data_IF_778516275737
#
_entry.id   IF_778516275737
#
_cell.length_a   1.000
_cell.length_b   1.000
_cell.length_c   1.000
_cell.angle_alpha   90.00
_cell.angle_beta   90.00
_cell.angle_gamma   90.00
#
_symmetry.space_group_name_H-M   'P 1'
#
loop_
_entity.id
_entity.type
_entity.pdbx_description
1 polymer ?
#
# COMPACT_ATOMS: atom_id res chain seq x y z
N UNK A 1 -30.68 35.05 -53.50
CA UNK A 1 -31.50 36.03 -53.68
C UNK A 1 -30.98 37.26 -54.43
N UNK A 2 -30.23 37.95 -54.03
CA UNK A 2 -29.06 38.98 -54.72
C UNK A 2 -29.44 39.37 -56.16
N UNK A 3 -28.77 37.78 -56.86
CA UNK A 3 -29.27 37.96 -58.18
C UNK A 3 -29.86 38.55 -58.68
N UNK A 4 -31.51 37.50 -58.30
CA UNK A 4 -32.58 37.68 -58.83
C UNK A 4 -32.74 39.12 -58.83
N UNK A 5 -32.55 39.97 -57.17
CA UNK A 5 -33.09 41.51 -57.28
C UNK A 5 -32.87 42.34 -58.14
N UNK A 6 -30.94 42.56 -58.70
CA UNK A 6 -30.28 42.83 -58.88
C UNK A 6 -30.68 42.56 -60.88
N UNK A 7 -30.95 41.59 -61.73
CA UNK A 7 -31.55 41.40 -62.56
C UNK A 7 -33.04 41.89 -62.56
N UNK A 8 -33.95 41.88 -61.96
CA UNK A 8 -35.79 42.45 -62.11
C UNK A 8 -35.66 43.85 -61.84
N UNK A 9 -34.54 44.21 -61.51
CA UNK A 9 -34.68 45.81 -60.96
C UNK A 9 -34.08 46.15 -62.83
N UNK A 10 -32.95 45.94 -63.02
CA UNK A 10 -32.98 45.81 -64.30
C UNK A 10 -33.55 45.67 -65.52
N UNK A 11 -34.21 44.48 -65.54
CA UNK A 11 -35.42 43.82 -66.68
C UNK A 11 -36.62 44.83 -66.74
N UNK A 12 -37.13 45.06 -65.25
CA UNK A 12 -38.71 46.17 -65.23
C UNK A 12 -38.91 47.10 -66.17
N UNK A 13 -37.69 48.00 -66.54
CA UNK A 13 -37.62 49.25 -67.94
C UNK A 13 -37.83 48.39 -69.04
N UNK A 14 -38.09 46.89 -69.32
CA UNK A 14 -38.38 46.07 -70.57
C UNK A 14 -40.04 45.25 -70.25
N UNK A 15 -40.24 45.89 -69.37
CA UNK A 15 -41.64 44.86 -69.03
C UNK A 15 -41.73 43.61 -68.63
N UNK A 16 -40.47 43.03 -68.19
CA UNK A 16 -40.08 41.77 -68.42
C UNK A 16 -40.08 41.11 -66.99
N UNK A 17 -40.65 40.24 -66.25
CA UNK A 17 -40.58 40.62 -64.91
C UNK A 17 -39.86 38.73 -64.93
N UNK A 18 -38.84 38.59 -63.37
CA UNK A 18 -38.21 37.37 -63.56
C UNK A 18 -38.40 36.14 -62.76
N UNK A 19 -38.96 34.97 -62.76
CA UNK A 19 -39.68 34.42 -61.75
C UNK A 19 -38.35 33.50 -61.19
N UNK A 20 -37.45 32.99 -61.64
CA UNK A 20 -36.66 32.34 -61.14
C UNK A 20 -34.83 31.91 -61.62
N UNK A 21 -34.12 32.72 -61.01
CA UNK A 21 -32.37 32.36 -61.18
C UNK A 21 -31.65 31.19 -60.63
N UNK A 22 -31.20 30.07 -61.24
CA UNK A 22 -30.54 29.58 -60.75
C UNK A 22 -29.18 29.63 -61.29
N UNK A 23 -28.33 29.45 -60.31
CA UNK A 23 -27.20 29.46 -61.01
C UNK A 23 -26.75 28.32 -61.74
N UNK A 24 -25.84 28.01 -62.79
CA UNK A 24 -25.48 26.65 -63.74
C UNK A 24 -24.04 26.88 -62.93
N UNK A 25 -23.58 25.51 -63.12
CA UNK A 25 -22.26 25.58 -62.82
C UNK A 25 -20.81 25.90 -63.74
N UNK A 26 -20.19 26.63 -62.62
CA UNK A 26 -19.17 27.08 -63.04
C UNK A 26 -17.84 26.82 -63.21
N UNK A 27 -17.79 26.01 -64.53
CA UNK A 27 -16.55 25.13 -64.36
C UNK A 27 -15.42 26.53 -64.41
N UNK A 28 -14.29 26.20 -63.59
CA UNK A 28 -13.36 27.18 -63.46
C UNK A 28 -12.17 26.76 -64.60
N UNK A 29 -11.55 27.90 -65.51
CA UNK A 29 -10.53 27.30 -66.12
C UNK A 29 -9.09 26.23 -65.68
N UNK A 30 -9.04 25.07 -66.74
CA UNK A 30 -7.85 24.12 -66.05
C UNK A 30 -6.94 24.87 -65.32
N UNK A 31 -6.65 25.78 -65.42
CA UNK A 31 -5.36 26.70 -65.18
C UNK A 31 -5.68 26.79 -63.41
N UNK A 32 -6.74 27.31 -63.27
CA UNK A 32 -7.02 27.35 -61.27
C UNK A 32 -7.41 26.82 -60.83
N UNK A 33 -8.31 25.75 -61.72
CA UNK A 33 -8.60 24.60 -60.78
C UNK A 33 -7.03 23.97 -60.63
N UNK A 34 -5.82 23.77 -61.20
CA UNK A 34 -4.56 22.56 -60.94
C UNK A 34 -4.05 23.51 -60.04
N UNK A 35 -3.81 25.18 -59.77
CA UNK A 35 -3.36 25.92 -58.44
C UNK A 35 -4.41 25.77 -57.77
N UNK A 36 -5.83 26.02 -57.18
CA UNK A 36 -6.28 25.66 -56.42
C UNK A 36 -6.40 23.94 -56.04
N UNK A 37 -6.48 23.21 -56.60
CA UNK A 37 -6.14 21.79 -55.91
C UNK A 37 -4.20 21.44 -55.32
N UNK A 38 -3.74 22.39 -55.78
CA UNK A 38 -2.31 22.27 -55.36
C UNK A 38 -2.02 23.33 -53.59
N UNK A 39 -2.98 24.44 -53.73
CA UNK A 39 -2.95 24.82 -52.55
C UNK A 39 -3.96 24.12 -51.40
N UNK A 40 -5.23 23.77 -52.14
CA UNK A 40 -5.39 22.53 -50.74
C UNK A 40 -5.10 21.39 -50.67
N UNK A 41 -4.33 20.67 -51.42
CA UNK A 41 -3.25 19.69 -50.99
C UNK A 41 -1.95 20.06 -50.14
N UNK A 42 -1.74 21.43 -49.92
CA UNK A 42 -0.72 22.06 -49.18
C UNK A 42 -1.12 22.24 -47.93
N UNK A 43 -2.69 22.77 -47.96
CA UNK A 43 -3.08 22.92 -46.69
C UNK A 43 -3.62 21.95 -45.81
N UNK A 44 -4.32 20.93 -47.05
CA UNK A 44 -4.71 19.89 -45.86
C UNK A 44 -3.36 19.46 -45.52
N UNK A 45 -2.45 19.28 -46.37
CA UNK A 45 -0.69 18.39 -45.56
C UNK A 45 -0.48 19.29 -44.29
N UNK A 46 -0.39 20.63 -44.27
CA UNK A 46 -0.55 21.68 -43.36
C UNK A 46 -0.80 21.29 -42.27
N UNK A 47 -2.29 21.12 -41.88
CA UNK A 47 -3.69 20.71 -41.15
C UNK A 47 -3.23 19.45 -40.55
N UNK A 48 -3.46 18.22 -41.74
CA UNK A 48 -2.67 17.08 -40.94
C UNK A 48 -1.50 17.03 -40.14
N UNK A 49 -0.45 17.59 -40.50
CA UNK A 49 0.87 17.98 -39.48
C UNK A 49 0.61 18.03 -37.93
N UNK A 50 -0.33 19.32 -38.22
CA UNK A 50 -0.75 20.19 -37.11
C UNK A 50 -1.42 19.20 -35.98
N UNK A 51 -2.40 19.09 -36.57
CA UNK A 51 -3.18 17.74 -35.84
C UNK A 51 -2.37 16.52 -35.30
N UNK A 52 -1.34 15.64 -35.87
CA UNK A 52 -1.16 15.08 -35.32
C UNK A 52 0.14 15.17 -34.36
N UNK A 53 0.58 16.76 -34.71
CA UNK A 53 1.26 16.72 -33.72
C UNK A 53 0.87 17.05 -32.52
N UNK A 54 -0.34 18.00 -32.50
CA UNK A 54 -1.03 18.15 -31.65
C UNK A 54 -1.50 17.09 -30.74
N UNK A 55 -2.22 16.11 -31.41
CA UNK A 55 -2.29 14.62 -31.45
C UNK A 55 -1.65 13.91 -30.00
N UNK A 56 -0.34 13.93 -30.89
CA UNK A 56 0.88 13.42 -29.82
C UNK A 56 0.90 14.12 -29.22
N UNK A 57 1.30 15.88 -28.90
CA UNK A 57 1.34 16.01 -27.56
C UNK A 57 0.48 16.27 -26.24
N UNK A 58 -0.99 15.80 -26.95
CA UNK A 58 -2.23 15.71 -26.08
C UNK A 58 -2.02 14.30 -25.11
N UNK A 59 -1.61 12.92 -26.16
CA UNK A 59 -1.38 11.59 -25.63
C UNK A 59 -0.10 11.54 -24.86
N UNK A 60 0.99 12.20 -24.74
CA UNK A 60 1.84 12.32 -23.93
C UNK A 60 1.87 12.84 -22.76
N UNK A 61 1.17 13.78 -22.93
CA UNK A 61 0.48 14.71 -21.69
C UNK A 61 -0.50 13.62 -20.78
N UNK A 62 -1.46 13.11 -21.42
CA UNK A 62 -2.50 12.22 -20.71
C UNK A 62 -1.34 10.82 -20.31
N UNK A 63 -1.05 10.48 -20.98
CA UNK A 63 0.16 9.15 -20.33
C UNK A 63 0.62 9.92 -19.08
N UNK A 64 0.91 10.86 -19.10
CA UNK A 64 2.27 11.72 -17.62
C UNK A 64 1.40 11.75 -16.47
N UNK A 65 -0.06 12.56 -16.75
CA UNK A 65 -0.73 12.41 -16.02
C UNK A 65 -1.39 11.38 -15.09
N UNK A 66 -2.03 10.27 -16.24
CA UNK A 66 -2.05 9.26 -15.44
C UNK A 66 -1.08 8.28 -15.00
N UNK A 67 -0.03 8.22 -15.60
CA UNK A 67 1.56 7.44 -14.47
C UNK A 67 1.71 8.54 -13.07
N UNK A 68 1.01 9.61 -13.29
CA UNK A 68 1.49 10.70 -11.90
C UNK A 68 -0.03 10.45 -10.88
N UNK A 69 -1.11 10.04 -10.85
CA UNK A 69 -2.08 9.84 -10.81
C UNK A 69 -2.15 8.13 -10.19
N UNK A 70 -1.83 7.90 -10.96
CA UNK A 70 -1.65 6.17 -10.60
C UNK A 70 -0.52 5.80 -9.10
N UNK A 71 0.67 6.46 -9.42
CA UNK A 71 1.21 6.68 -8.45
C UNK A 71 1.32 7.15 -7.43
N UNK A 72 0.32 8.39 -7.03
CA UNK A 72 0.06 8.66 -6.14
C UNK A 72 -1.30 7.74 -5.42
N UNK A 73 -1.95 7.59 -6.19
CA UNK A 73 -3.66 6.31 -5.63
C UNK A 73 -2.01 5.19 -4.83
N UNK A 74 -1.27 4.64 -5.44
CA UNK A 74 -0.41 3.45 -4.72
C UNK A 74 -0.09 4.00 -3.90
N UNK A 75 0.64 4.88 -3.82
CA UNK A 75 1.72 5.90 -2.44
C UNK A 75 0.09 5.94 -1.32
N UNK A 76 -0.65 6.31 -1.75
CA UNK A 76 -1.65 6.71 -0.55
C UNK A 76 -2.58 5.31 -0.22
N UNK A 77 -2.53 4.54 -1.17
CA UNK A 77 -3.29 3.18 -0.69
C UNK A 77 -2.20 2.77 -0.13
N UNK A 78 -1.01 2.66 -0.25
CA UNK A 78 0.26 1.78 0.62
C UNK A 78 0.55 2.51 2.22
N UNK A 79 0.39 3.80 2.00
CA UNK A 79 -0.13 4.44 3.78
C UNK A 79 -1.12 4.18 4.30
N UNK A 80 -2.19 3.88 3.69
CA UNK A 80 -3.59 3.81 4.32
C UNK A 80 -3.19 2.00 4.73
N UNK A 81 -3.34 1.33 4.08
CA UNK A 81 -2.94 -0.06 4.40
C UNK A 81 -1.78 -0.63 5.59
N UNK A 82 -1.08 0.35 5.77
CA UNK A 82 0.13 -0.29 6.73
C UNK A 82 -0.63 0.69 7.98
N UNK A 83 -1.22 1.72 8.30
CA UNK A 83 -2.38 2.23 9.07
C UNK A 83 -2.80 1.42 9.33
N UNK A 84 -3.92 0.17 8.52
CA UNK A 84 -4.85 -0.19 8.83
C UNK A 84 -4.18 -1.50 9.33
N UNK A 85 -3.37 -1.73 9.23
CA UNK A 85 -2.16 -3.04 9.83
C UNK A 85 -1.70 -2.70 11.11
N UNK A 86 -1.36 -1.58 11.31
CA UNK A 86 -0.39 -1.00 12.36
C UNK A 86 -1.69 -0.88 13.63
N UNK A 87 -3.07 -0.58 13.02
CA UNK A 87 -4.32 -0.23 13.82
C UNK A 87 -4.89 -1.83 14.15
N UNK A 88 -4.94 -2.55 13.65
CA UNK A 88 -5.34 -3.71 13.82
C UNK A 88 -4.08 -4.93 14.48
N UNK A 89 -2.91 -4.89 14.30
CA UNK A 89 -2.00 -5.18 15.15
C UNK A 89 -2.13 -4.40 16.79
N UNK A 90 -2.06 -3.19 16.95
CA UNK A 90 -2.48 -2.21 18.30
C UNK A 90 -3.87 -3.02 18.83
N UNK A 91 -4.97 -3.12 18.13
CA UNK A 91 -6.18 -3.83 18.56
C UNK A 91 -6.10 -4.97 19.16
N UNK A 92 -5.60 -6.06 18.43
CA UNK A 92 -5.16 -7.55 18.74
C UNK A 92 -4.28 -7.55 19.97
N UNK A 93 -3.35 -7.13 20.16
CA UNK A 93 -2.32 -7.00 21.06
C UNK A 93 -3.26 -6.22 22.47
N UNK A 94 -3.97 -5.34 22.29
CA UNK A 94 -4.99 -5.07 23.28
C UNK A 94 -6.09 -5.45 24.20
N UNK A 95 -6.59 -6.32 23.09
CA UNK A 95 -7.35 -7.51 23.15
C UNK A 95 -6.75 -8.66 23.94
N UNK A 96 -5.60 -9.38 23.30
CA UNK A 96 -4.92 -10.20 24.02
C UNK A 96 -4.43 -9.33 25.36
N UNK A 97 -4.08 -8.52 26.03
CA UNK A 97 -3.67 -7.87 27.16
C UNK A 97 -4.87 -7.66 28.33
N UNK A 98 -5.93 -7.14 27.58
CA UNK A 98 -7.10 -7.31 28.02
C UNK A 98 -7.68 -8.44 28.65
N UNK A 99 -7.42 -9.43 28.13
CA UNK A 99 -7.94 -11.11 28.08
C UNK A 99 -6.86 -11.47 29.09
N UNK A 100 -6.14 -11.39 29.31
CA UNK A 100 -5.01 -11.89 29.71
C UNK A 100 -5.02 -11.24 31.57
N UNK A 101 -5.45 -9.43 31.25
CA UNK A 101 -5.63 -8.97 32.78
C UNK A 101 -7.15 -9.72 33.44
N UNK A 102 -7.65 -9.89 32.91
CA UNK A 102 -9.13 -10.45 33.25
C UNK A 102 -8.76 -12.03 33.56
N UNK A 103 -8.17 -12.57 32.75
CA UNK A 103 -7.40 -14.11 33.78
C UNK A 103 -7.06 -13.77 34.37
N UNK A 104 -5.93 -13.05 35.12
CA UNK A 104 -5.29 -12.98 35.92
C UNK A 104 -5.57 -12.83 37.50
N UNK A 105 -6.74 -11.53 37.10
CA UNK A 105 -7.75 -10.88 38.03
C UNK A 105 -8.34 -12.54 38.29
N UNK A 106 -9.03 -13.07 37.72
CA UNK A 106 -9.93 -14.04 37.99
C UNK A 106 -9.13 -14.87 38.73
N UNK A 107 -7.66 -15.64 38.50
CA UNK A 107 -7.24 -16.73 39.05
C UNK A 107 -6.54 -15.67 40.52
N UNK A 108 -6.39 -14.52 40.67
CA UNK A 108 -6.08 -13.61 41.58
C UNK A 108 -6.96 -13.96 43.10
N UNK A 109 -8.41 -13.74 42.39
CA UNK A 109 -9.25 -13.45 43.16
C UNK A 109 -9.72 -15.07 43.58
N UNK A 110 -9.25 -16.16 42.96
CA UNK A 110 -9.87 -17.59 43.37
C UNK A 110 -8.65 -17.89 44.36
N UNK A 111 -7.18 -17.69 44.49
CA UNK A 111 -6.21 -18.22 44.98
C UNK A 111 -6.32 -17.09 46.31
N UNK A 112 -6.49 -16.00 46.30
CA UNK A 112 -6.66 -15.20 47.77
C UNK A 112 -7.92 -15.36 48.53
N UNK A 113 -9.30 -15.76 47.81
CA UNK A 113 -9.70 -16.59 48.73
C UNK A 113 -9.45 -17.72 49.44
N UNK A 114 -8.69 -18.70 49.20
CA UNK A 114 -8.22 -19.51 49.57
C UNK A 114 -6.69 -19.84 50.73
N UNK A 115 -6.45 -18.63 50.59
CA UNK A 115 -5.30 -17.86 52.06
C UNK A 115 -4.07 -17.79 51.28
N UNK A 116 -4.12 -17.84 49.84
CA UNK A 116 -2.33 -17.88 49.34
C UNK A 116 -2.34 -16.60 48.78
N UNK A 117 -1.04 -16.55 48.55
CA UNK A 117 -0.87 -14.72 47.83
C UNK A 117 -0.84 -14.97 46.33
N UNK A 118 -1.46 -14.27 45.28
CA UNK A 118 -1.60 -14.59 43.90
C UNK A 118 -0.51 -13.95 43.70
N UNK A 119 0.22 -13.56 43.55
CA UNK A 119 1.37 -12.82 43.06
C UNK A 119 2.50 -13.82 43.47
N UNK A 120 3.20 -14.87 44.12
CA UNK A 120 3.90 -15.86 44.67
C UNK A 120 3.25 -16.86 43.46
N UNK A 121 1.47 -17.41 43.12
CA UNK A 121 1.66 -18.07 42.78
C UNK A 121 1.70 -18.00 41.13
N UNK A 122 1.40 -16.85 40.87
CA UNK A 122 1.83 -16.00 39.17
C UNK A 122 3.01 -16.25 39.22
N UNK A 123 3.92 -16.03 39.80
CA UNK A 123 5.84 -16.24 39.41
C UNK A 123 5.84 -17.44 39.32
N UNK A 124 5.35 -18.28 40.44
CA UNK A 124 6.05 -19.93 39.70
C UNK A 124 5.03 -20.54 39.15
N UNK A 125 4.02 -19.90 38.41
CA UNK A 125 3.17 -20.06 36.80
C UNK A 125 3.88 -19.87 36.00
N UNK A 126 4.24 -18.50 35.90
CA UNK A 126 5.24 -18.42 34.58
C UNK A 126 6.75 -19.03 35.14
N UNK A 127 7.22 -18.55 35.82
CA UNK A 127 8.40 -19.83 35.88
C UNK A 127 8.50 -21.04 35.18
N UNK A 128 7.53 -21.77 35.31
CA UNK A 128 7.31 -23.06 34.69
C UNK A 128 7.50 -23.03 33.73
N UNK A 129 6.65 -21.65 32.83
CA UNK A 129 6.00 -21.88 31.65
C UNK A 129 7.42 -21.68 30.93
N UNK A 130 7.86 -20.55 31.47
CA UNK A 130 9.59 -20.14 30.99
C UNK A 130 10.05 -21.20 30.90
N UNK A 131 10.29 -22.18 31.62
CA UNK A 131 11.28 -23.47 32.06
C UNK A 131 10.78 -24.31 30.68
N UNK A 132 9.51 -24.19 30.24
CA UNK A 132 8.87 -24.90 29.11
C UNK A 132 9.31 -24.48 27.71
N UNK A 133 9.22 -23.14 27.53
CA UNK A 133 9.30 -22.44 26.15
C UNK A 133 11.45 -22.68 26.07
N UNK A 134 12.17 -22.15 27.26
CA UNK A 134 13.38 -23.12 27.08
C UNK A 134 14.01 -24.42 26.97
N UNK A 135 13.11 -25.47 27.64
CA UNK A 135 13.01 -26.96 27.22
C UNK A 135 12.81 -27.42 26.07
N UNK A 136 11.41 -26.72 25.05
CA UNK A 136 11.63 -26.90 24.00
C UNK A 136 12.13 -26.02 22.49
N UNK A 137 12.95 -25.31 23.12
CA UNK A 137 13.60 -24.85 21.77
C UNK A 137 14.36 -25.23 21.45
N UNK A 138 15.13 -25.09 20.05
CA UNK A 138 16.54 -26.34 19.49
C UNK A 138 17.59 -26.29 19.88
N UNK A 139 17.99 -25.34 20.83
CA UNK A 139 19.50 -25.49 21.93
C UNK A 139 19.31 -25.79 22.96
N UNK A 140 18.85 -27.18 23.64
CA UNK A 140 18.32 -27.78 25.00
C UNK A 140 19.65 -27.94 25.35
N UNK A 141 21.22 -27.51 25.29
CA UNK A 141 21.70 -27.94 26.31
C UNK A 141 22.36 -27.13 27.98
N UNK A 142 22.01 -25.84 28.36
CA UNK A 142 22.34 -25.18 29.23
C UNK A 142 21.04 -25.23 29.89
N UNK A 143 20.72 -26.16 30.82
CA UNK A 143 19.90 -26.12 32.27
C UNK A 143 20.76 -25.32 33.15
N UNK A 144 19.68 -24.16 33.40
CA UNK A 144 20.51 -23.29 34.17
C UNK A 144 20.18 -23.52 35.82
N UNK A 145 20.30 -24.10 36.60
CA UNK A 145 20.32 -25.22 37.41
C UNK A 145 20.48 -23.81 38.98
N UNK A 146 19.42 -23.60 39.55
CA UNK A 146 19.48 -22.38 40.73
C UNK A 146 20.69 -22.40 41.57
N UNK A 147 20.81 -21.22 42.05
CA UNK A 147 22.08 -20.78 42.88
C UNK A 147 21.75 -21.25 44.28
N UNK A 148 20.83 -22.02 44.48
CA UNK A 148 20.61 -22.68 45.98
C UNK A 148 21.08 -24.50 45.51
N UNK A 149 21.42 -24.68 44.45
CA UNK A 149 21.44 -25.96 44.33
C UNK A 149 23.24 -25.55 44.47
N UNK A 150 24.27 -25.16 44.58
CA UNK A 150 25.74 -24.75 44.92
C UNK A 150 25.70 -25.10 46.42
N UNK A 151 24.94 -24.63 46.90
CA UNK A 151 24.98 -25.08 48.63
C UNK A 151 25.43 -26.77 48.72
N UNK A 152 24.22 -27.20 48.01
CA UNK A 152 23.77 -28.94 48.12
C UNK A 152 25.45 -29.27 47.54
N UNK A 153 25.87 -28.78 46.16
CA UNK A 153 26.86 -29.59 46.31
C UNK A 153 28.48 -29.42 46.50
N UNK A 154 28.50 -28.29 47.52
CA UNK A 154 29.48 -27.66 48.41
C UNK A 154 29.39 -28.58 49.49
N UNK A 155 27.73 -28.68 50.18
CA UNK A 155 28.13 -29.44 50.97
C UNK A 155 28.55 -30.69 51.24
N UNK A 156 28.25 -31.51 49.73
CA UNK A 156 27.90 -32.84 49.53
C UNK A 156 29.96 -32.76 49.50
N UNK A 157 30.58 -32.07 48.29
CA UNK A 157 32.29 -31.77 48.28
C UNK A 157 32.82 -31.54 49.42
N UNK A 158 32.45 -31.03 51.25
CA UNK A 158 32.93 -30.52 52.00
C UNK A 158 32.85 -32.01 53.00
N UNK A 159 31.77 -32.73 52.69
CA UNK A 159 31.34 -34.36 53.41
C UNK A 159 32.56 -34.68 52.75
N UNK A 160 32.78 -35.31 51.72
CA UNK A 160 34.14 -35.41 50.98
C UNK A 160 35.38 -35.44 51.59
N UNK A 161 35.79 -34.24 51.79
CA UNK A 161 36.93 -33.43 51.96
C UNK A 161 37.19 -33.91 53.55
N UNK A 162 35.71 -33.89 54.32
CA UNK A 162 35.86 -34.40 56.13
C UNK A 162 36.33 -35.92 55.85
N UNK A 163 35.26 -36.61 55.04
CA UNK A 163 35.75 -38.28 54.61
C UNK A 163 37.23 -38.35 54.60
N UNK A 164 37.68 -37.80 53.79
CA UNK A 164 39.64 -37.45 53.14
C UNK A 164 40.15 -37.85 54.66
N UNK A 165 40.31 -36.67 55.16
CA UNK A 165 40.90 -36.20 55.89
C UNK A 165 40.36 -37.51 57.11
N UNK A 166 39.56 -37.57 57.75
CA UNK A 166 39.71 -38.80 58.60
C UNK A 166 39.99 -40.25 58.01
N UNK A 167 40.21 -40.68 56.74
CA UNK A 167 40.90 -41.74 56.30
C UNK A 167 42.47 -41.30 56.40
N UNK A 168 42.81 -40.48 56.63
CA UNK A 168 44.51 -39.63 56.21
C UNK A 168 44.86 -39.60 57.64
N UNK A 169 44.13 -39.49 58.23
CA UNK A 169 44.58 -38.90 59.81
C UNK A 169 44.64 -40.63 61.04
N UNK A 170 44.16 -41.47 60.18
CA UNK A 170 43.66 -42.91 61.06
C UNK A 170 45.15 -43.80 60.14
N UNK A 171 45.78 -43.24 59.35
CA UNK A 171 47.10 -44.06 58.98
C UNK A 171 48.44 -43.62 59.11
N UNK A 172 48.69 -42.39 60.37
CA UNK A 172 49.83 -41.95 60.86
C UNK A 172 49.57 -42.51 62.31
#
# INVERSE_FOLDING_TARGET
QKLRILLDEATDKWGVRINRVELQDIVPPPDIRIAMEKQMRAERDRRAIILEAEGQKRAVILQAEGKREAQIAEAEGGKQSEILRADGEAIAIQRVANAESEAIRSIAKAVGEGGADPTQYLIAVKYIEALKEMTTGTNNKVVFMPFEATGILSAIGGIRELLKENTTKSRA
#
